data_IF_767361937474
#
_entry.id   IF_767361937474
#
_cell.length_a   1.000
_cell.length_b   1.000
_cell.length_c   1.000
_cell.angle_alpha   90.00
_cell.angle_beta   90.00
_cell.angle_gamma   90.00
#
_symmetry.space_group_name_H-M   'P 1'
#
loop_
_entity.id
_entity.type
_entity.pdbx_description
1 polymer ?
#
# COMPACT_ATOMS: atom_id res chain seq x y z
N UNK A 1 -8.40 26.58 36.97
CA UNK A 1 -9.28 25.65 36.68
C UNK A 1 -9.20 23.85 37.28
N UNK A 2 -8.04 23.27 37.04
CA UNK A 2 -7.79 22.26 37.57
C UNK A 2 -8.22 22.02 39.46
N UNK A 3 -7.25 22.84 40.05
CA UNK A 3 -7.65 22.71 41.53
C UNK A 3 -8.81 23.43 41.66
N UNK A 4 -9.86 24.12 40.98
CA UNK A 4 -11.14 24.41 41.11
C UNK A 4 -12.45 23.02 40.87
N UNK A 5 -11.74 22.67 40.04
CA UNK A 5 -12.43 21.36 39.41
C UNK A 5 -12.52 19.80 40.49
N UNK A 6 -11.55 20.37 41.30
CA UNK A 6 -11.09 19.01 42.49
C UNK A 6 -12.08 19.63 43.73
N UNK A 7 -12.00 21.21 44.21
CA UNK A 7 -12.70 21.64 45.12
C UNK A 7 -14.37 21.38 44.62
N UNK A 8 -14.31 21.71 43.64
CA UNK A 8 -16.18 21.30 43.23
C UNK A 8 -16.58 19.49 43.49
N UNK A 9 -15.50 18.91 43.03
CA UNK A 9 -15.59 17.85 43.72
C UNK A 9 -15.60 17.30 44.68
N UNK A 10 -14.85 17.86 45.57
CA UNK A 10 -14.43 17.39 47.14
C UNK A 10 -16.10 18.31 47.92
N UNK A 11 -16.71 19.18 47.40
CA UNK A 11 -18.09 19.72 47.60
C UNK A 11 -18.80 18.83 47.21
N UNK A 12 -19.01 17.87 46.46
CA UNK A 12 -20.04 16.77 45.96
C UNK A 12 -21.12 17.77 44.96
N UNK A 13 -20.56 19.17 44.70
CA UNK A 13 -21.25 20.04 43.55
C UNK A 13 -20.99 19.16 42.09
N UNK A 14 -19.96 18.49 41.78
CA UNK A 14 -19.89 17.97 40.35
C UNK A 14 -19.63 16.32 41.04
N UNK A 15 -20.01 15.44 40.25
CA UNK A 15 -19.53 13.86 40.37
C UNK A 15 -18.43 13.56 39.12
N UNK A 16 -17.73 12.57 39.15
CA UNK A 16 -17.16 11.70 38.34
C UNK A 16 -17.64 11.28 37.00
N UNK A 17 -17.45 11.74 35.84
CA UNK A 17 -18.17 10.90 34.63
C UNK A 17 -17.93 9.18 34.93
N UNK A 18 -19.20 8.57 35.03
CA UNK A 18 -19.99 7.75 35.17
C UNK A 18 -18.99 6.32 34.11
N UNK A 19 -18.52 5.57 34.47
CA UNK A 19 -17.84 4.53 33.42
C UNK A 19 -18.77 3.13 33.70
N UNK A 20 -19.43 3.40 32.09
CA UNK A 20 -20.58 2.61 31.86
C UNK A 20 -20.28 1.12 31.76
N UNK A 21 -19.39 0.81 31.52
CA UNK A 21 -18.21 -0.74 31.90
C UNK A 21 -17.20 -0.48 31.09
N UNK A 22 -16.52 -1.60 31.71
CA UNK A 22 -14.74 -1.28 31.61
C UNK A 22 -14.54 -2.88 30.88
N UNK A 23 -13.80 -2.68 30.25
CA UNK A 23 -12.84 -4.00 29.94
C UNK A 23 -11.82 -4.14 29.77
N UNK A 24 -11.37 -5.61 29.99
CA UNK A 24 -9.70 -5.79 30.20
C UNK A 24 -9.18 -5.41 28.85
N UNK A 25 -7.70 -4.97 28.88
CA UNK A 25 -7.03 -4.99 27.69
C UNK A 25 -7.21 -6.01 26.89
N UNK A 26 -7.32 -7.13 27.21
CA UNK A 26 -7.31 -8.55 26.22
C UNK A 26 -8.68 -8.51 25.59
N UNK A 27 -9.46 -7.11 25.83
CA UNK A 27 -10.69 -7.62 25.24
C UNK A 27 -11.11 -5.78 25.20
N UNK A 28 -10.11 -5.39 23.99
CA UNK A 28 -10.18 -4.02 23.61
C UNK A 28 -11.09 -4.15 22.10
N UNK A 29 -11.15 -5.17 21.67
CA UNK A 29 -12.34 -5.25 20.62
C UNK A 29 -13.21 -5.08 20.60
N UNK A 30 -14.00 -5.69 22.03
CA UNK A 30 -15.18 -5.77 22.55
C UNK A 30 -15.71 -4.47 22.84
N UNK A 31 -14.58 -3.88 23.28
CA UNK A 31 -14.81 -2.78 24.00
C UNK A 31 -15.46 -1.41 23.07
N UNK A 32 -14.33 -1.62 21.76
CA UNK A 32 -14.87 -0.72 20.71
C UNK A 32 -16.16 -1.12 19.94
N UNK A 33 -16.71 -2.40 19.68
CA UNK A 33 -17.75 -3.14 19.14
C UNK A 33 -18.94 -2.54 20.69
N UNK A 34 -18.87 -2.77 21.56
CA UNK A 34 -19.98 -1.75 22.41
C UNK A 34 -19.66 -0.03 22.36
N UNK A 35 -18.92 0.56 22.05
CA UNK A 35 -19.12 1.88 21.56
C UNK A 35 -19.97 2.04 20.26
N UNK A 36 -19.46 1.08 19.44
CA UNK A 36 -20.50 1.50 17.64
C UNK A 36 -21.47 2.13 17.90
N UNK A 37 -22.08 1.06 18.62
CA UNK A 37 -23.85 1.54 18.42
C UNK A 37 -24.44 2.93 19.22
N UNK A 38 -23.51 3.77 19.69
CA UNK A 38 -23.58 4.84 20.11
C UNK A 38 -24.63 4.87 21.56
N UNK A 39 -25.03 3.62 22.24
CA UNK A 39 -26.48 3.64 22.86
C UNK A 39 -26.18 3.84 24.70
N UNK A 40 -24.60 3.77 24.90
CA UNK A 40 -23.72 3.81 26.09
C UNK A 40 -24.09 5.00 26.19
N UNK A 41 -24.23 5.58 27.83
CA UNK A 41 -24.41 6.38 28.57
C UNK A 41 -22.94 6.92 29.54
N UNK A 42 -22.15 7.30 29.61
CA UNK A 42 -20.95 7.66 29.91
C UNK A 42 -19.24 7.31 29.17
N UNK A 43 -18.48 6.70 29.88
CA UNK A 43 -17.38 6.32 29.31
C UNK A 43 -17.24 4.80 29.71
N UNK A 44 -16.51 4.47 28.44
CA UNK A 44 -15.94 3.22 28.55
C UNK A 44 -14.66 2.65 28.64
N UNK A 45 -14.22 2.26 29.89
CA UNK A 45 -12.87 1.94 30.71
C UNK A 45 -12.36 0.58 30.17
N UNK A 46 -10.98 0.96 29.40
CA UNK A 46 -9.96 -0.48 29.23
C UNK A 46 -8.79 -0.24 30.37
N UNK A 47 -9.23 -1.33 31.05
CA UNK A 47 -7.87 -1.64 32.42
C UNK A 47 -7.00 -1.90 31.92
N UNK A 48 -5.80 -1.41 32.01
CA UNK A 48 -4.79 -2.10 31.55
C UNK A 48 -3.53 -2.23 32.35
N UNK A 49 -3.88 -2.03 33.96
CA UNK A 49 -3.67 -2.04 35.01
C UNK A 49 -4.28 -3.08 35.93
N UNK A 50 -3.97 -4.24 36.75
CA UNK A 50 -4.79 -4.57 38.31
C UNK A 50 -4.46 -3.89 39.27
N UNK A 51 -5.24 -4.45 40.14
CA UNK A 51 -5.33 -3.62 41.47
C UNK A 51 -4.07 -3.37 42.27
N UNK A 52 -3.67 -4.49 41.87
CA UNK A 52 -2.00 -4.30 42.42
C UNK A 52 -0.82 -3.49 41.40
N UNK A 53 -1.50 -3.06 40.71
CA UNK A 53 -0.95 -1.93 39.84
C UNK A 53 0.22 -2.46 38.58
N UNK A 54 0.04 -3.86 38.47
CA UNK A 54 0.68 -4.83 37.26
C UNK A 54 0.22 -5.09 36.34
N UNK A 55 0.42 -5.00 35.14
CA UNK A 55 0.11 -5.34 33.68
C UNK A 55 -0.60 -6.56 33.90
N UNK A 56 -2.07 -6.32 33.21
CA UNK A 56 -3.12 -6.97 32.54
C UNK A 56 -2.90 -8.16 31.68
N UNK A 57 -3.27 -8.96 31.74
CA UNK A 57 -2.39 -10.23 30.94
C UNK A 57 -3.22 -9.43 29.65
N UNK A 58 -2.57 -9.33 28.47
CA UNK A 58 -3.24 -9.61 27.51
C UNK A 58 -2.72 -10.95 26.33
N UNK A 59 -3.61 -11.12 26.08
CA UNK A 59 -3.82 -12.13 24.94
C UNK A 59 -2.71 -12.23 23.69
N UNK A 60 -1.57 -12.38 23.84
CA UNK A 60 -0.77 -12.13 22.78
C UNK A 60 -1.58 -12.92 21.46
N UNK A 61 -1.48 -11.93 20.88
CA UNK A 61 -1.93 -11.86 18.98
C UNK A 61 -0.60 -12.85 18.94
N UNK A 62 -0.61 -13.98 19.01
CA UNK A 62 1.02 -14.69 18.14
C UNK A 62 1.57 -14.20 17.08
N UNK A 63 1.54 -13.21 16.62
CA UNK A 63 1.85 -12.98 15.47
C UNK A 63 1.76 -11.45 15.66
N UNK A 64 2.65 -10.50 16.02
CA UNK A 64 3.25 -9.53 16.36
C UNK A 64 4.38 -9.51 14.53
N UNK A 65 4.12 -8.99 13.52
CA UNK A 65 4.91 -9.01 12.39
C UNK A 65 6.28 -8.99 13.20
N UNK A 66 7.48 -9.49 12.71
CA UNK A 66 8.66 -9.41 12.98
C UNK A 66 9.06 -8.24 12.54
N UNK A 67 9.35 -7.09 13.52
CA UNK A 67 10.18 -5.50 12.78
C UNK A 67 11.67 -6.09 12.30
N UNK A 68 11.86 -5.77 11.20
CA UNK A 68 13.02 -5.50 10.48
C UNK A 68 14.01 -5.35 11.53
N UNK A 69 15.07 -6.16 12.12
CA UNK A 69 16.12 -5.35 13.02
C UNK A 69 17.35 -6.10 11.83
N UNK A 70 18.49 -5.13 11.80
CA UNK A 70 19.74 -5.41 10.76
C UNK A 70 20.79 -4.59 11.77
N UNK A 71 21.79 -6.48 11.76
CA UNK A 71 22.57 -5.90 12.29
C UNK A 71 23.45 -4.78 12.58
N UNK A 72 24.10 -4.14 13.54
CA UNK A 72 24.99 -2.87 12.94
C UNK A 72 26.45 -3.08 12.69
N UNK A 73 26.63 -4.31 12.91
CA UNK A 73 27.75 -5.01 13.09
C UNK A 73 28.32 -5.37 11.55
N UNK A 74 27.01 -5.84 10.65
CA UNK A 74 26.96 -6.56 9.59
C UNK A 74 27.42 -5.42 8.31
N UNK A 75 27.73 -5.55 7.61
CA UNK A 75 28.15 -5.30 5.93
C UNK A 75 27.31 -5.80 5.11
N UNK A 76 26.51 -4.55 4.48
CA UNK A 76 25.34 -4.57 3.33
C UNK A 76 25.56 -4.10 2.28
N UNK A 77 25.78 -4.67 0.91
CA UNK A 77 25.86 -4.36 -0.53
C UNK A 77 24.50 -4.06 -1.15
N UNK A 78 24.43 -3.17 -1.98
CA UNK A 78 23.48 -2.30 -2.51
C UNK A 78 24.21 -2.31 -4.39
N UNK A 79 23.96 -2.81 -4.76
CA UNK A 79 23.81 -2.74 -6.21
C UNK A 79 22.92 -2.30 -6.64
N UNK A 80 23.73 -0.99 -7.55
CA UNK A 80 22.22 0.12 -8.21
C UNK A 80 21.74 1.34 -6.76
N UNK A 81 22.55 0.90 -5.67
CA UNK A 81 21.27 1.86 -4.35
C UNK A 81 21.60 3.11 -4.52
N UNK A 82 22.11 4.40 -5.17
CA UNK A 82 22.15 5.26 -5.29
C UNK A 82 20.90 5.73 -6.56
N UNK A 83 20.32 5.13 -6.73
CA UNK A 83 18.99 5.44 -7.88
C UNK A 83 17.88 5.73 -6.24
N UNK A 84 17.17 6.23 -6.83
CA UNK A 84 15.49 6.83 -6.02
C UNK A 84 15.46 6.05 -5.24
N UNK A 85 14.77 4.45 -5.50
CA UNK A 85 14.77 3.28 -4.83
C UNK A 85 15.32 2.54 -4.05
N UNK A 86 16.59 2.63 -4.19
CA UNK A 86 17.81 2.46 -3.68
C UNK A 86 17.85 3.37 -2.50
N UNK A 87 17.91 4.43 -2.59
CA UNK A 87 18.01 5.63 -1.35
C UNK A 87 17.06 5.61 -0.60
N UNK A 88 15.75 5.43 -0.68
CA UNK A 88 14.76 5.14 -0.13
C UNK A 88 14.77 3.63 0.72
N UNK A 89 15.04 2.62 0.07
CA UNK A 89 15.66 1.71 0.96
C UNK A 89 16.98 1.94 1.94
N UNK A 90 17.79 2.54 1.37
CA UNK A 90 19.09 2.77 2.78
C UNK A 90 18.93 3.70 3.10
N UNK A 91 17.88 4.26 3.55
CA UNK A 91 17.55 5.07 4.80
C UNK A 91 16.81 3.90 5.64
N UNK A 92 15.84 3.59 5.25
CA UNK A 92 14.84 2.59 5.81
C UNK A 92 15.93 1.76 6.29
N UNK A 93 16.70 0.92 5.98
CA UNK A 93 17.70 -0.09 6.27
C UNK A 93 18.79 0.92 7.38
N UNK A 94 18.95 1.99 7.56
CA UNK A 94 19.91 2.84 8.45
C UNK A 94 18.82 2.72 9.35
N UNK A 95 17.60 3.10 9.89
CA UNK A 95 16.26 3.48 10.51
C UNK A 95 16.12 1.96 11.40
N UNK A 96 16.51 0.97 10.59
CA UNK A 96 16.31 -0.49 11.74
C UNK A 96 17.80 -0.99 11.96
N UNK A 97 18.83 -0.46 11.94
CA UNK A 97 19.93 -0.85 12.60
C UNK A 97 21.20 -0.96 11.54
N UNK A 98 20.81 -1.03 9.90
CA UNK A 98 22.48 -1.03 9.52
C UNK A 98 23.53 0.02 9.58
N UNK A 99 24.52 -0.02 9.48
CA UNK A 99 25.38 0.73 9.72
C UNK A 99 26.48 0.95 9.13
N UNK A 100 26.85 -0.18 7.71
CA UNK A 100 27.85 -0.39 7.03
C UNK A 100 27.36 -0.77 5.71
N UNK A 101 27.19 0.28 4.83
CA UNK A 101 26.70 0.28 3.32
C UNK A 101 27.84 0.34 2.02
N UNK A 102 27.84 -0.39 1.32
CA UNK A 102 28.77 -0.76 0.19
C UNK A 102 27.74 -0.57 -1.39
N UNK A 103 28.00 0.69 -1.74
CA UNK A 103 27.41 0.93 -3.55
C UNK A 103 28.06 0.08 -4.23
N UNK A 104 27.70 -0.66 -5.19
CA UNK A 104 28.43 -0.55 -6.55
C UNK A 104 27.71 -0.04 -7.37
N UNK A 105 28.33 0.68 -8.12
CA UNK A 105 27.50 1.06 -9.42
C UNK A 105 28.62 1.75 -10.55
N UNK A 106 28.08 2.13 -11.11
CA UNK A 106 29.34 2.85 -12.76
C UNK A 106 29.95 4.19 -12.39
N UNK A 107 28.63 4.77 -11.67
CA UNK A 107 28.91 6.30 -11.03
C UNK A 107 28.96 6.55 -9.85
N UNK A 108 29.01 5.41 -8.90
CA UNK A 108 28.46 5.56 -7.64
C UNK A 108 30.05 6.59 -6.67
N UNK A 109 28.83 7.65 -6.33
CA UNK A 109 29.51 8.60 -5.46
C UNK A 109 29.89 9.79 -6.43
N UNK A 110 29.54 9.55 -7.67
CA UNK A 110 30.68 10.98 -8.41
C UNK A 110 29.56 11.68 -8.47
N UNK A 111 28.28 11.80 -8.57
CA UNK A 111 27.66 13.51 -8.66
C UNK A 111 27.28 13.53 -7.11
N UNK A 112 27.34 15.16 -7.22
CA UNK A 112 27.02 16.32 -6.34
C UNK A 112 25.58 15.44 -4.97
N UNK A 113 24.67 15.33 -5.57
CA UNK A 113 23.32 14.20 -5.21
C UNK A 113 23.90 13.35 -4.73
N UNK A 114 24.91 12.31 -4.78
CA UNK A 114 24.92 11.26 -4.27
C UNK A 114 25.79 11.89 -3.10
N UNK A 115 26.67 12.87 -2.93
CA UNK A 115 27.35 12.60 -2.14
C UNK A 115 26.58 13.51 -1.10
N UNK A 116 25.60 14.57 -1.66
CA UNK A 116 24.83 14.98 -0.48
C UNK A 116 24.49 13.57 0.41
N UNK A 117 23.65 12.34 -0.36
CA UNK A 117 22.95 11.55 0.01
C UNK A 117 23.96 10.74 1.47
N UNK A 118 24.92 10.67 0.54
CA UNK A 118 25.59 9.95 1.56
C UNK A 118 26.44 10.43 2.47
N UNK A 119 26.52 12.22 2.78
CA UNK A 119 26.63 12.74 3.89
C UNK A 119 25.36 12.57 5.00
N UNK A 120 24.15 12.53 4.17
CA UNK A 120 22.93 12.25 5.14
C UNK A 120 22.96 10.71 5.67
N UNK A 121 23.23 10.25 5.43
CA UNK A 121 23.49 8.71 5.79
C UNK A 121 24.27 8.66 6.71
N UNK A 122 25.55 9.02 6.47
CA UNK A 122 26.64 9.48 7.96
C UNK A 122 26.29 10.26 8.67
N UNK A 123 25.54 11.26 8.73
CA UNK A 123 24.62 12.02 9.89
C UNK A 123 23.82 10.86 10.20
N UNK A 124 23.10 10.26 9.71
CA UNK A 124 22.32 9.24 10.81
C UNK A 124 23.39 7.69 11.40
N UNK A 125 24.84 7.87 11.34
CA UNK A 125 25.29 7.04 12.27
C UNK A 125 26.23 5.92 10.96
N UNK A 126 25.73 5.73 9.88
CA UNK A 126 26.16 4.54 8.59
C UNK A 126 27.40 5.01 7.92
N UNK A 127 28.17 4.06 8.09
CA UNK A 127 29.69 4.08 7.32
C UNK A 127 28.88 3.84 5.75
N UNK A 128 29.86 4.48 4.74
CA UNK A 128 29.07 4.05 3.40
C UNK A 128 30.55 4.12 2.83
N UNK A 129 30.60 2.71 1.81
CA UNK A 129 31.64 2.81 0.97
C UNK A 129 31.24 2.98 -0.10
N UNK A 130 31.64 3.49 -1.46
CA UNK A 130 31.15 3.64 -2.72
C UNK A 130 32.34 3.00 -3.69
N UNK A 131 31.87 1.80 -4.69
CA UNK A 131 32.65 1.23 -5.61
C UNK A 131 32.40 1.33 -6.79
N UNK A 132 32.93 2.18 -7.56
CA UNK A 132 32.68 2.47 -9.07
C UNK A 132 32.93 1.20 -9.81
N UNK A 133 31.99 0.50 -10.58
CA UNK A 133 32.05 -0.87 -10.99
C UNK A 133 30.79 -1.24 -12.37
N UNK A 134 30.83 -2.18 -12.77
CA UNK A 134 30.21 -2.65 -13.62
C UNK A 134 29.36 -3.90 -13.02
N UNK A 135 28.64 -4.47 -12.76
CA UNK A 135 27.53 -5.50 -12.26
C UNK A 135 27.94 -6.82 -13.30
N UNK A 136 28.20 -6.67 -14.55
CA UNK A 136 28.47 -7.00 -15.62
C UNK A 136 29.59 -7.71 -15.39
N UNK A 137 30.47 -7.09 -14.72
CA UNK A 137 32.05 -7.87 -14.75
C UNK A 137 32.08 -8.05 -13.28
N UNK A 138 32.49 -9.04 -13.66
CA UNK A 138 32.48 -10.27 -11.87
C UNK A 138 33.95 -9.68 -11.18
N UNK A 139 35.16 -8.75 -11.70
CA UNK A 139 36.06 -8.55 -10.91
C UNK A 139 35.70 -7.32 -10.58
N UNK A 140 35.01 -6.38 -10.45
CA UNK A 140 34.04 -5.46 -10.40
C UNK A 140 33.51 -5.95 -9.00
N UNK A 141 32.52 -6.95 -8.93
CA UNK A 141 31.21 -6.96 -8.33
C UNK A 141 32.31 -7.77 -7.21
N UNK A 142 33.36 -8.51 -7.20
CA UNK A 142 34.51 -9.06 -6.26
C UNK A 142 35.00 -8.00 -5.12
N UNK A 143 35.29 -7.44 -5.89
CA UNK A 143 36.19 -5.93 -5.68
C UNK A 143 35.30 -5.38 -4.46
N UNK A 144 33.96 -5.21 -4.73
CA UNK A 144 32.87 -4.50 -3.87
C UNK A 144 32.89 -5.42 -2.97
N UNK A 145 32.95 -6.66 -2.87
CA UNK A 145 32.32 -7.39 -2.01
C UNK A 145 33.41 -7.92 -0.80
N UNK A 146 34.96 -7.54 -1.62
CA UNK A 146 35.96 -7.19 -0.60
C UNK A 146 36.21 -6.43 0.00
N UNK A 147 35.37 -5.15 -0.14
CA UNK A 147 35.29 -3.85 0.29
C UNK A 147 34.49 -4.12 2.07
N UNK A 148 34.17 -5.15 2.21
CA UNK A 148 33.00 -5.57 3.63
C UNK A 148 34.36 -5.80 4.53
N UNK A 149 34.24 -4.98 5.16
CA UNK A 149 35.33 -4.55 6.65
C UNK A 149 34.56 -5.24 7.72
N UNK A 150 33.57 -5.58 7.85
CA UNK A 150 32.47 -6.94 9.00
C UNK A 150 32.09 -7.97 8.21
N UNK A 151 31.32 -8.48 8.25
CA UNK A 151 31.17 -9.63 7.79
C UNK A 151 29.69 -9.39 6.40
N UNK A 152 29.78 -10.06 5.69
CA UNK A 152 28.41 -9.29 4.48
C UNK A 152 27.42 -10.32 4.80
N UNK A 153 26.52 -9.56 5.78
CA UNK A 153 25.01 -10.03 5.43
C UNK A 153 24.01 -10.20 4.77
N UNK A 154 23.85 -8.98 3.89
CA UNK A 154 22.68 -8.57 2.92
C UNK A 154 23.32 -8.57 1.27
N UNK A 155 22.67 -8.45 0.72
CA UNK A 155 23.22 -8.51 -0.79
C UNK A 155 21.56 -7.38 -1.25
N UNK A 156 21.60 -6.37 -1.87
CA UNK A 156 20.77 -6.45 -2.55
C UNK A 156 20.66 -5.67 -4.16
N UNK A 157 20.68 -6.53 -5.06
CA UNK A 157 20.51 -5.81 -6.41
C UNK A 157 19.33 -5.56 -7.34
N UNK A 158 19.98 -4.05 -6.82
CA UNK A 158 18.89 -2.89 -7.27
C UNK A 158 19.18 -2.41 -8.88
N UNK A 159 20.39 -3.00 -9.32
CA UNK A 159 20.58 -2.49 -10.97
C UNK A 159 19.80 -2.92 -12.09
N UNK A 160 19.01 -1.62 -12.60
CA UNK A 160 18.23 -1.76 -13.89
C UNK A 160 18.41 -1.08 -14.44
N UNK A 161 18.10 -1.18 -15.93
CA UNK A 161 18.25 -0.26 -17.47
C UNK A 161 17.12 -1.01 -18.26
N UNK A 162 16.29 0.31 -18.59
CA UNK A 162 15.50 0.48 -19.74
C UNK A 162 16.39 0.11 -21.32
N UNK A 163 15.82 -0.49 -22.11
CA UNK A 163 15.76 0.24 -23.63
C UNK A 163 14.02 -0.59 -24.06
N UNK A 164 13.23 0.47 -24.15
CA UNK A 164 12.04 0.29 -24.36
C UNK A 164 11.60 0.11 -26.17
N UNK A 165 11.47 -1.08 -26.64
CA UNK A 165 11.03 -1.06 -28.03
C UNK A 165 10.18 -1.73 -28.73
N UNK A 166 8.99 -1.85 -29.26
CA UNK A 166 8.22 -2.56 -30.11
C UNK A 166 9.04 -3.85 -30.21
N UNK A 167 8.97 -5.08 -29.85
CA UNK A 167 9.42 -6.33 -29.78
C UNK A 167 9.94 -6.60 -31.29
N UNK A 168 9.00 -6.27 -32.43
CA UNK A 168 9.37 -6.46 -33.95
C UNK A 168 10.68 -5.59 -34.56
N UNK A 169 10.60 -4.24 -33.41
CA UNK A 169 11.96 -3.46 -33.88
C UNK A 169 12.99 -3.46 -32.82
N UNK A 170 13.08 -4.31 -31.81
CA UNK A 170 14.01 -4.22 -30.72
C UNK A 170 14.88 -4.82 -31.14
N UNK A 171 16.14 -4.72 -31.26
CA UNK A 171 17.32 -4.20 -31.48
C UNK A 171 18.02 -5.76 -30.22
N UNK A 172 18.95 -6.41 -31.32
CA UNK A 172 19.92 -7.52 -30.31
C UNK A 172 20.59 -6.85 -29.22
N UNK A 173 21.36 -5.60 -29.63
CA UNK A 173 21.90 -5.05 -28.18
C UNK A 173 21.00 -4.09 -27.26
N UNK A 174 19.66 -3.56 -27.88
CA UNK A 174 18.74 -3.37 -26.91
C UNK A 174 18.79 -4.56 -25.66
N UNK A 175 18.17 -5.27 -26.43
CA UNK A 175 17.83 -7.39 -25.48
C UNK A 175 19.36 -7.26 -24.82
N UNK A 176 20.60 -7.01 -24.85
CA UNK A 176 21.50 -7.82 -24.36
C UNK A 176 22.03 -6.53 -23.21
N UNK A 177 21.20 -5.69 -23.54
CA UNK A 177 21.51 -3.91 -22.58
C UNK A 177 20.52 -4.10 -21.68
N UNK A 178 19.53 -4.34 -21.46
CA UNK A 178 18.52 -4.48 -20.62
C UNK A 178 18.82 -5.72 -19.86
N UNK A 179 18.60 -7.26 -20.16
CA UNK A 179 19.23 -8.45 -20.01
C UNK A 179 20.21 -8.46 -18.80
N UNK A 180 22.14 -7.90 -19.42
CA UNK A 180 22.92 -8.09 -18.44
C UNK A 180 22.89 -7.77 -17.22
N UNK A 181 22.50 -6.79 -16.51
CA UNK A 181 22.50 -6.07 -15.10
C UNK A 181 21.26 -7.17 -14.35
N UNK A 182 20.49 -7.63 -14.77
CA UNK A 182 19.33 -8.91 -14.18
C UNK A 182 20.14 -10.17 -14.55
N UNK A 183 20.58 -10.67 -15.61
CA UNK A 183 20.95 -11.53 -16.07
C UNK A 183 22.47 -11.97 -15.21
N UNK A 184 23.33 -11.48 -16.59
CA UNK A 184 24.90 -11.40 -15.89
C UNK A 184 24.95 -11.01 -14.45
N UNK A 185 24.86 -9.66 -14.31
CA UNK A 185 25.04 -9.29 -12.77
C UNK A 185 24.34 -10.21 -11.66
N UNK A 186 23.26 -10.94 -11.49
CA UNK A 186 23.03 -11.71 -10.72
C UNK A 186 23.96 -12.87 -9.96
N UNK A 187 23.99 -13.03 -11.55
CA UNK A 187 25.17 -14.96 -11.58
C UNK A 187 26.61 -14.16 -10.75
N UNK A 188 27.27 -12.68 -11.34
CA UNK A 188 28.22 -12.35 -10.65
C UNK A 188 28.34 -12.35 -8.90
N UNK A 189 27.29 -11.50 -8.74
CA UNK A 189 26.76 -11.46 -7.47
C UNK A 189 26.70 -13.14 -6.67
N UNK A 190 25.66 -13.92 -7.24
CA UNK A 190 25.92 -15.34 -7.03
C UNK A 190 27.52 -16.13 -6.87
N UNK A 191 28.29 -15.58 -7.76
CA UNK A 191 29.82 -16.58 -8.00
C UNK A 191 30.63 -15.63 -6.49
N UNK A 192 30.18 -13.94 -6.76
CA UNK A 192 31.56 -13.20 -5.76
C UNK A 192 31.14 -13.60 -3.97
N UNK A 193 29.81 -14.20 -3.96
CA UNK A 193 29.36 -14.27 -2.75
C UNK A 193 29.36 -15.91 -2.22
N UNK A 194 29.72 -16.48 -3.40
CA UNK A 194 29.81 -17.67 -2.34
C UNK A 194 30.96 -18.45 -1.59
N UNK A 195 30.05 -19.31 -0.62
CA UNK A 195 30.51 -19.46 0.63
C UNK A 195 30.67 -18.27 1.54
N UNK A 196 29.88 -17.35 1.77
CA UNK A 196 29.39 -16.60 2.31
C UNK A 196 27.96 -16.68 2.63
N UNK A 197 27.99 -16.74 4.58
CA UNK A 197 26.27 -17.09 4.73
C UNK A 197 25.93 -16.04 5.04
N UNK A 198 24.82 -15.60 3.87
CA UNK A 198 24.00 -14.24 3.91
C UNK A 198 22.48 -14.40 4.42
N UNK A 199 22.11 -13.48 5.30
CA UNK A 199 20.91 -13.74 5.89
C UNK A 199 19.85 -13.28 5.01
N UNK A 200 20.18 -12.38 3.67
CA UNK A 200 18.99 -12.39 2.59
C UNK A 200 20.18 -11.71 1.05
N UNK A 201 19.85 -12.45 0.49
CA UNK A 201 19.84 -11.88 -1.17
C UNK A 201 18.63 -11.79 -1.92
N UNK A 202 18.01 -10.36 -1.67
CA UNK A 202 17.10 -9.62 -2.46
C UNK A 202 17.46 -9.34 -3.99
N UNK A 203 16.63 -9.29 -4.98
CA UNK A 203 16.42 -9.26 -6.07
C UNK A 203 14.78 -8.11 -6.50
N UNK A 204 15.52 -6.69 -6.75
CA UNK A 204 14.28 -5.75 -7.10
C UNK A 204 14.27 -6.42 -8.95
N UNK A 205 12.68 -7.34 -8.52
CA UNK A 205 12.30 -7.86 -10.19
C UNK A 205 11.38 -6.54 -10.37
N UNK A 206 9.93 -7.15 -11.16
CA UNK A 206 9.49 -6.07 -11.86
C UNK A 206 7.60 -6.94 -11.88
N UNK A 207 6.96 -6.50 -11.63
CA UNK A 207 5.64 -7.05 -11.67
C UNK A 207 5.44 -6.99 -13.38
N UNK A 208 6.16 -6.73 -14.21
CA UNK A 208 6.27 -6.35 -15.64
C UNK A 208 6.62 -8.26 -15.84
N UNK A 209 7.31 -8.79 -15.17
CA UNK A 209 7.55 -10.24 -15.37
C UNK A 209 6.23 -11.38 -15.41
N UNK A 210 5.81 -10.55 -14.43
CA UNK A 210 3.99 -11.26 -14.25
C UNK A 210 2.85 -11.23 -15.15
N UNK A 211 2.65 -9.59 -15.78
CA UNK A 211 1.42 -9.41 -16.39
C UNK A 211 2.66 -9.22 -17.76
N UNK A 212 3.39 -8.75 -18.32
CA UNK A 212 4.33 -8.01 -19.35
C UNK A 212 3.94 -6.82 -19.50
N UNK A 213 4.61 -5.78 -19.97
CA UNK A 213 3.94 -4.62 -20.20
C UNK A 213 4.62 -4.43 -22.26
N UNK A 214 3.50 -3.66 -22.98
CA UNK A 214 4.41 -3.49 -24.36
C UNK A 214 5.33 -2.87 -24.30
N UNK A 215 6.12 -2.89 -25.29
CA UNK A 215 7.47 -2.58 -25.66
C UNK A 215 8.48 -2.88 -24.41
N UNK A 216 8.23 -3.37 -23.36
CA UNK A 216 9.35 -4.11 -22.79
C UNK A 216 9.44 -5.71 -22.47
N UNK A 217 9.61 -6.61 -23.46
CA UNK A 217 9.74 -7.87 -23.76
C UNK A 217 11.14 -8.16 -22.74
N UNK A 218 12.32 -7.45 -23.12
CA UNK A 218 13.64 -7.52 -22.60
C UNK A 218 13.31 -7.50 -20.88
N UNK A 219 13.19 -6.00 -20.79
CA UNK A 219 12.90 -5.44 -19.28
C UNK A 219 12.17 -6.96 -18.44
N UNK A 220 11.16 -7.42 -18.79
CA UNK A 220 10.00 -8.53 -18.52
C UNK A 220 10.77 -9.81 -18.51
N UNK A 221 11.67 -10.00 -19.63
CA UNK A 221 12.63 -11.46 -19.64
C UNK A 221 13.71 -11.93 -18.70
N UNK A 222 14.27 -10.33 -18.50
CA UNK A 222 15.52 -10.01 -17.00
C UNK A 222 14.39 -10.03 -15.69
N UNK A 223 13.30 -9.81 -15.70
CA UNK A 223 13.00 -10.29 -14.18
C UNK A 223 12.41 -11.21 -13.92
N UNK A 224 11.52 -11.96 -15.28
CA UNK A 224 11.28 -13.12 -15.55
C UNK A 224 12.64 -14.03 -14.92
N UNK A 225 14.01 -13.91 -15.14
CA UNK A 225 14.69 -14.98 -14.75
C UNK A 225 15.05 -14.32 -13.20
N UNK A 226 15.13 -13.39 -12.59
CA UNK A 226 15.08 -13.10 -11.48
C UNK A 226 14.26 -13.91 -10.33
N UNK A 227 12.65 -13.83 -10.96
CA UNK A 227 12.02 -14.67 -10.34
C UNK A 227 12.40 -16.11 -10.14
N UNK A 228 12.93 -16.72 -11.37
CA UNK A 228 13.32 -18.07 -11.21
C UNK A 228 14.71 -18.47 -10.56
N UNK A 229 15.88 -17.47 -10.48
CA UNK A 229 16.61 -17.13 -9.99
C UNK A 229 16.69 -17.26 -8.00
N UNK A 230 15.45 -16.60 -7.76
CA UNK A 230 15.20 -16.95 -6.52
C UNK A 230 14.89 -18.83 -6.29
N UNK A 231 14.44 -19.16 -6.50
CA UNK A 231 13.88 -20.53 -6.56
C UNK A 231 15.34 -21.13 -6.95
N UNK A 232 16.17 -21.02 -7.78
CA UNK A 232 17.50 -21.44 -7.97
C UNK A 232 17.99 -21.87 -7.09
N UNK A 233 18.75 -20.20 -5.97
CA UNK A 233 19.55 -20.06 -4.32
C UNK A 233 17.95 -21.05 -3.64
N UNK A 234 17.01 -20.50 -3.45
CA UNK A 234 16.38 -21.34 -2.58
C UNK A 234 16.76 -23.01 -2.30
N UNK A 235 16.69 -23.56 -3.47
CA UNK A 235 16.94 -25.22 -4.14
C UNK A 235 18.40 -25.48 -3.53
N UNK A 236 19.31 -24.76 -3.69
CA UNK A 236 21.01 -24.69 -3.37
C UNK A 236 20.58 -24.72 -1.51
N UNK A 237 19.84 -24.25 -0.48
CA UNK A 237 19.62 -23.83 0.79
C UNK A 237 20.09 -22.48 1.09
N UNK A 238 20.16 -22.23 -0.09
CA UNK A 238 20.89 -20.26 -0.23
C UNK A 238 19.87 -19.34 -0.12
N UNK A 239 19.90 -18.37 1.01
CA UNK A 239 19.04 -17.33 1.05
C UNK A 239 19.33 -16.57 -0.18
N UNK A 240 17.16 -16.19 -0.85
CA UNK A 240 17.13 -15.59 -1.65
C UNK A 240 15.59 -15.04 -2.15
N UNK A 241 15.46 -13.94 -2.29
CA UNK A 241 13.98 -13.09 -1.98
C UNK A 241 13.77 -12.00 -3.70
N UNK A 242 12.64 -12.19 -4.33
CA UNK A 242 12.28 -10.86 -4.97
C UNK A 242 11.17 -10.49 -4.71
N UNK A 243 11.36 -9.03 -5.15
CA UNK A 243 10.04 -8.25 -4.97
C UNK A 243 9.58 -7.64 -6.19
N UNK A 244 8.34 -8.02 -7.38
CA UNK A 244 8.22 -7.96 -8.22
C UNK A 244 7.45 -6.52 -8.24
N UNK A 245 7.96 -5.20 -8.06
CA UNK A 245 7.67 -4.23 -8.03
C UNK A 245 6.78 -3.69 -8.89
N UNK A 246 5.41 -2.78 -8.53
CA UNK A 246 4.94 -2.25 -9.18
C UNK A 246 5.34 -0.89 -9.96
N UNK A 247 4.34 -0.13 -10.59
CA UNK A 247 4.88 1.57 -10.37
C UNK A 247 4.44 2.15 -9.63
N UNK A 248 5.86 3.05 -8.70
CA UNK A 248 5.84 2.95 -7.49
C UNK A 248 5.55 5.15 -7.61
N UNK A 249 4.65 5.55 -6.91
CA UNK A 249 4.50 6.55 -6.85
C UNK A 249 5.77 7.31 -6.20
N UNK A 250 5.93 8.62 -6.37
CA UNK A 250 7.06 9.42 -5.77
C UNK A 250 8.40 8.61 -5.56
N UNK A 251 8.81 7.86 -6.38
CA UNK A 251 9.93 7.33 -6.01
C UNK A 251 10.19 6.41 -7.03
N UNK A 252 11.63 6.98 -7.92
CA UNK A 252 12.32 6.03 -8.98
C UNK A 252 11.93 6.25 -10.30
N UNK A 253 11.62 5.86 -11.03
CA UNK A 253 11.91 6.45 -12.88
C UNK A 253 10.90 7.81 -12.98
N UNK A 254 9.36 7.10 -12.84
CA UNK A 254 7.62 7.19 -12.36
C UNK A 254 8.19 8.58 -11.76
N UNK A 255 8.63 8.60 -10.58
CA UNK A 255 8.43 10.17 -9.89
C UNK A 255 8.96 11.76 -10.56
N UNK A 256 9.94 11.22 -12.17
CA UNK A 256 10.13 12.26 -12.76
C UNK A 256 9.31 12.31 -14.50
N UNK A 257 8.51 11.12 -14.34
CA UNK A 257 7.42 11.05 -15.61
C UNK A 257 6.36 11.22 -15.03
N UNK A 258 5.63 12.41 -14.88
CA UNK A 258 4.53 12.73 -15.04
C UNK A 258 3.36 11.56 -15.53
N UNK A 259 3.44 11.70 -16.66
CA UNK A 259 2.64 11.14 -17.82
C UNK A 259 2.22 9.56 -17.80
N UNK A 260 3.59 9.25 -17.41
CA UNK A 260 3.45 7.49 -17.32
C UNK A 260 2.52 7.50 -15.93
N UNK A 261 2.77 8.64 -14.53
CA UNK A 261 2.00 8.29 -13.55
C UNK A 261 0.62 8.13 -14.18
N UNK A 262 0.03 9.40 -15.03
CA UNK A 262 -1.08 9.14 -15.19
C UNK A 262 -1.53 8.71 -16.15
N UNK A 263 -1.03 7.92 -16.83
CA UNK A 263 -1.21 6.55 -18.01
C UNK A 263 -1.26 5.58 -17.12
N UNK A 264 -0.66 5.21 -16.31
CA UNK A 264 -0.93 4.15 -15.36
C UNK A 264 -2.33 4.23 -14.41
N UNK A 265 -2.35 5.56 -13.94
CA UNK A 265 -3.70 5.54 -13.54
C UNK A 265 -5.19 5.52 -14.46
N UNK A 266 -4.69 5.97 -15.26
CA UNK A 266 -5.90 5.66 -16.57
C UNK A 266 -6.06 4.43 -17.57
N UNK A 267 -5.07 3.68 -17.30
CA UNK A 267 -5.06 2.68 -17.50
C UNK A 267 -5.45 1.23 -16.41
N UNK A 268 -5.76 2.05 -15.44
CA UNK A 268 -6.37 1.42 -14.26
C UNK A 268 -5.28 0.37 -13.50
N UNK A 269 -3.78 0.30 -13.53
CA UNK A 269 -3.19 0.51 -12.78
C UNK A 269 -2.87 1.17 -11.08
N UNK A 270 -2.87 0.78 -10.14
CA UNK A 270 -2.86 1.12 -8.63
C UNK A 270 -1.30 1.84 -8.40
N UNK A 271 -1.02 2.76 -8.14
CA UNK A 271 0.41 3.29 -7.70
C UNK A 271 1.01 2.69 -6.49
N UNK A 272 2.38 2.28 -6.30
CA UNK A 272 2.34 1.85 -5.07
C UNK A 272 2.63 3.15 -4.44
N UNK A 273 2.72 2.99 -3.15
CA UNK A 273 2.84 3.88 -2.18
C UNK A 273 5.17 3.68 -1.50
N UNK A 274 5.23 4.33 -1.36
CA UNK A 274 6.95 4.86 -0.89
C UNK A 274 6.73 3.38 0.15
N UNK A 275 5.66 3.35 1.41
CA UNK A 275 5.67 2.90 2.62
C UNK A 275 5.62 1.07 2.24
N UNK A 276 4.53 1.49 1.64
CA UNK A 276 3.98 -0.20 1.06
C UNK A 276 5.23 -0.82 0.45
N UNK A 277 6.03 -0.61 -0.23
CA UNK A 277 7.34 -0.98 -0.99
C UNK A 277 8.38 -1.19 -0.09
N UNK A 278 8.62 -0.03 0.94
CA UNK A 278 9.38 -0.45 1.56
C UNK A 278 9.25 -1.72 3.09
N UNK A 279 8.22 -1.55 3.49
CA UNK A 279 7.03 -2.98 4.38
C UNK A 279 7.91 -4.31 3.40
N UNK A 280 7.46 -4.02 1.82
CA UNK A 280 7.74 -4.82 1.27
C UNK A 280 9.15 -5.78 1.09
N UNK A 281 10.36 -4.88 0.85
CA UNK A 281 11.49 -5.08 1.38
C UNK A 281 12.01 -5.47 2.03
N UNK A 282 11.79 -4.89 3.45
CA UNK A 282 11.38 -6.07 4.84
C UNK A 282 10.83 -7.07 4.94
N UNK A 283 9.94 -7.34 4.85
CA UNK A 283 9.43 -8.81 4.39
C UNK A 283 10.56 -9.59 4.00
N UNK A 284 10.82 -9.07 2.62
CA UNK A 284 11.61 -9.52 1.78
C UNK A 284 12.95 -10.13 2.28
N UNK A 285 13.62 -9.27 2.87
CA UNK A 285 14.99 -9.23 3.85
C UNK A 285 14.64 -10.79 5.20
N UNK A 286 13.43 -10.31 5.60
CA UNK A 286 13.19 -11.16 6.98
C UNK A 286 12.89 -12.49 6.53
N UNK A 287 12.27 -12.93 4.96
CA UNK A 287 12.08 -14.08 4.51
C UNK A 287 13.23 -15.33 5.01
N UNK A 288 12.74 -16.72 5.01
CA UNK A 288 13.42 -18.06 5.03
C UNK A 288 13.74 -18.75 4.31
N UNK A 289 14.59 -19.63 3.80
CA UNK A 289 14.44 -19.96 3.21
C UNK A 289 13.59 -21.64 3.49
N UNK A 290 12.90 -21.32 1.59
CA UNK A 290 11.84 -22.74 2.28
C UNK A 290 11.77 -23.95 2.43
N UNK A 291 11.36 -24.64 3.39
CA UNK A 291 11.11 -25.85 3.58
C UNK A 291 10.84 -26.92 2.29
N UNK A 292 12.02 -27.34 1.70
CA UNK A 292 10.74 -27.98 0.10
C UNK A 292 10.15 -29.11 0.67
N UNK A 293 10.50 -29.75 1.80
CA UNK A 293 9.64 -31.13 2.17
C UNK A 293 8.01 -30.49 2.15
N UNK A 294 7.85 -29.14 2.24
CA UNK A 294 6.45 -29.06 2.29
C UNK A 294 5.94 -27.92 1.15
N UNK A 295 6.64 -28.05 0.36
CA UNK A 295 5.86 -26.77 -0.84
C UNK A 295 5.22 -27.48 -1.59
N UNK A 296 3.57 -26.69 -1.36
CA UNK A 296 2.26 -27.34 -2.07
C UNK A 296 2.21 -27.08 -3.38
N UNK A 297 3.50 -26.20 -3.78
CA UNK A 297 3.34 -26.13 -5.59
C UNK A 297 4.94 -25.68 -5.78
N UNK A 298 4.54 -26.28 -7.36
CA UNK A 298 6.33 -25.21 -7.78
C UNK A 298 6.11 -24.21 -8.53
N UNK A 299 4.96 -23.55 -8.80
CA UNK A 299 4.51 -22.66 -9.57
C UNK A 299 4.79 -21.28 -8.69
N UNK A 300 4.17 -21.06 -7.33
CA UNK A 300 4.95 -19.75 -7.07
C UNK A 300 5.95 -20.00 -6.07
N UNK A 301 6.97 -19.31 -5.85
CA UNK A 301 8.09 -19.46 -4.59
C UNK A 301 7.48 -18.14 -3.64
N UNK A 302 7.83 -19.11 -2.20
CA UNK A 302 6.94 -17.95 -0.89
C UNK A 302 7.90 -16.75 -0.66
N UNK A 303 9.27 -16.98 -0.99
CA UNK A 303 9.98 -15.78 -1.50
C UNK A 303 9.61 -14.61 -2.58
N UNK A 304 9.17 -15.03 -3.36
CA UNK A 304 8.65 -13.85 -4.15
C UNK A 304 7.87 -12.86 -4.06
N UNK A 305 7.56 -11.89 -3.93
CA UNK A 305 6.71 -10.82 -3.13
C UNK A 305 6.22 -9.63 -4.48
N UNK A 306 4.73 -9.89 -4.77
CA UNK A 306 4.28 -9.30 -5.86
C UNK A 306 3.50 -8.01 -5.57
N UNK A 307 4.08 -6.52 -5.88
CA UNK A 307 3.70 -5.54 -5.30
C UNK A 307 2.93 -4.49 -6.41
N UNK A 308 1.57 -4.09 -6.25
CA UNK A 308 0.83 -3.02 -7.07
C UNK A 308 0.11 -4.06 -8.11
N UNK A 309 0.33 -5.14 -7.64
CA UNK A 309 -0.91 -6.29 -9.06
C UNK A 309 -2.57 -5.94 -8.40
N UNK A 310 -3.03 -4.65 -8.46
CA UNK A 310 -4.39 -4.10 -8.10
C UNK A 310 -4.95 -3.24 -9.27
N UNK A 311 -5.84 -3.44 -9.99
CA UNK A 311 -6.47 -1.70 -10.52
C UNK A 311 -7.89 -1.11 -9.57
N UNK A 312 -7.41 -0.05 -9.74
CA UNK A 312 -8.37 0.79 -10.02
C UNK A 312 -9.29 1.27 -10.10
N UNK A 313 -9.89 0.21 -11.36
CA UNK A 313 -10.74 0.34 -12.38
C UNK A 313 -11.35 -0.96 -11.82
N UNK A 314 -12.69 -1.53 -11.63
CA UNK A 314 -13.20 -2.95 -11.33
C UNK A 314 -12.42 -3.77 -13.02
N UNK A 315 -12.42 -4.88 -12.50
CA UNK A 315 -11.85 -6.26 -13.79
C UNK A 315 -13.06 -5.93 -14.84
N UNK A 316 -14.08 -5.67 -14.24
CA UNK A 316 -15.62 -6.70 -15.41
C UNK A 316 -15.80 -5.07 -15.93
N UNK A 317 -15.67 -3.82 -16.01
CA UNK A 317 -15.41 -2.57 -16.52
C UNK A 317 -15.09 -2.97 -18.21
N UNK A 318 -15.63 -2.09 -18.71
CA UNK A 318 -15.24 -2.13 -20.41
C UNK A 318 -14.56 -0.73 -20.52
N UNK A 319 -13.99 0.18 -19.24
CA UNK A 319 -13.11 0.93 -19.03
C UNK A 319 -11.73 0.34 -18.49
N UNK A 320 -11.58 -0.98 -17.74
CA UNK A 320 -10.37 -1.35 -17.12
C UNK A 320 -9.75 -1.88 -18.33
N UNK A 321 -8.49 -1.50 -19.02
CA UNK A 321 -7.64 -1.69 -20.13
C UNK A 321 -6.35 -2.98 -19.68
N UNK A 322 -6.41 -3.18 -18.36
CA UNK A 322 -5.23 -4.06 -17.65
C UNK A 322 -5.35 -5.45 -18.64
N UNK A 323 -4.24 -5.46 -19.21
CA UNK A 323 -4.01 -6.51 -20.10
C UNK A 323 -4.30 -7.88 -19.81
N UNK A 324 -3.51 -8.35 -18.31
CA UNK A 324 -3.70 -8.74 -17.62
C UNK A 324 -4.61 -9.41 -17.10
N UNK A 325 -5.98 -8.95 -16.70
CA UNK A 325 -7.20 -9.56 -16.46
C UNK A 325 -7.76 -10.50 -17.37
N UNK A 326 -7.07 -10.86 -18.61
CA UNK A 326 -7.61 -12.09 -19.52
C UNK A 326 -6.95 -13.11 -18.79
N UNK A 327 -5.12 -13.23 -17.88
CA UNK A 327 -4.36 -14.09 -17.92
C UNK A 327 -5.43 -15.03 -16.98
N UNK A 328 -5.12 -16.66 -17.49
CA UNK A 328 -5.70 -17.41 -16.19
C UNK A 328 -5.20 -17.48 -14.69
N UNK A 329 -3.97 -17.08 -14.80
CA UNK A 329 -2.96 -17.14 -13.40
C UNK A 329 -3.87 -15.79 -12.65
N UNK A 330 -4.73 -14.78 -13.20
CA UNK A 330 -5.62 -13.68 -12.36
C UNK A 330 -6.60 -14.25 -11.99
N UNK A 331 -6.93 -15.50 -12.04
CA UNK A 331 -8.46 -15.78 -11.33
C UNK A 331 -8.57 -15.13 -10.44
N UNK A 332 -7.91 -16.06 -9.45
CA UNK A 332 -8.37 -15.30 -8.02
C UNK A 332 -8.87 -13.63 -7.98
N UNK A 333 -8.11 -12.86 -8.69
CA UNK A 333 -8.83 -11.71 -8.47
C UNK A 333 -10.00 -11.54 -8.90
N UNK A 334 -10.44 -12.09 -10.02
CA UNK A 334 -11.80 -12.33 -10.49
C UNK A 334 -13.02 -12.73 -9.39
N UNK A 335 -12.63 -14.11 -8.66
CA UNK A 335 -13.35 -14.11 -7.77
C UNK A 335 -13.49 -13.76 -6.75
N UNK A 336 -12.15 -12.85 -5.93
CA UNK A 336 -12.33 -12.22 -4.84
C UNK A 336 -13.48 -10.80 -5.14
N UNK A 337 -13.93 -10.34 -6.41
CA UNK A 337 -14.33 -9.46 -6.60
C UNK A 337 -16.26 -9.16 -6.31
N UNK A 338 -16.25 -10.73 -5.45
CA UNK A 338 -18.02 -10.63 -5.46
C UNK A 338 -18.20 -9.93 -3.97
N UNK A 339 -17.37 -9.69 -3.08
CA UNK A 339 -17.48 -8.60 -2.01
C UNK A 339 -17.44 -7.14 -2.59
N UNK A 340 -16.40 -6.93 -3.19
CA UNK A 340 -16.69 -5.08 -4.02
C UNK A 340 -17.40 -5.12 -4.80
N UNK A 341 -18.04 -5.91 -5.56
CA UNK A 341 -18.66 -5.82 -6.42
C UNK A 341 -20.13 -4.98 -6.10
N UNK A 342 -20.36 -5.01 -4.90
CA UNK A 342 -22.13 -4.38 -4.54
C UNK A 342 -21.60 -3.04 -3.90
N UNK A 343 -20.48 -2.39 -3.93
CA UNK A 343 -19.74 -1.27 -3.64
C UNK A 343 -19.73 -0.48 -5.16
N UNK A 344 -18.52 -1.36 -6.17
CA UNK A 344 -18.41 -1.09 -7.69
C UNK A 344 -19.79 -0.84 -8.23
N UNK A 345 -20.54 -1.54 -8.16
CA UNK A 345 -21.86 -1.60 -8.66
C UNK A 345 -22.91 -0.41 -8.22
N UNK A 346 -22.44 -0.32 -7.38
CA UNK A 346 -23.57 0.89 -6.55
C UNK A 346 -23.19 2.15 -7.57
N UNK A 347 -21.63 2.50 -7.23
CA UNK A 347 -21.00 3.69 -7.47
C UNK A 347 -21.20 3.83 -9.31
N UNK A 348 -21.33 2.66 -10.02
CA UNK A 348 -21.37 2.80 -11.15
C UNK A 348 -22.99 3.07 -11.89
N UNK A 349 -24.06 2.82 -11.11
CA UNK A 349 -25.23 3.20 -11.01
C UNK A 349 -25.53 4.56 -10.36
N UNK A 350 -25.02 4.82 -9.55
CA UNK A 350 -25.18 6.32 -9.13
C UNK A 350 -24.82 7.07 -9.78
N UNK A 351 -23.44 7.14 -10.57
CA UNK A 351 -22.83 8.02 -11.44
C UNK A 351 -23.63 7.87 -12.85
N UNK A 352 -24.38 6.28 -13.59
CA UNK A 352 -25.15 6.67 -14.36
C UNK A 352 -26.53 7.49 -14.58
N UNK A 353 -27.06 7.51 -12.60
CA UNK A 353 -28.59 7.99 -12.26
C UNK A 353 -28.18 9.31 -12.58
N UNK A 354 -26.78 9.93 -12.41
CA UNK A 354 -26.69 11.35 -12.29
C UNK A 354 -26.70 11.60 -13.88
N UNK A 355 -25.48 10.85 -14.62
CA UNK A 355 -25.62 11.28 -16.06
C UNK A 355 -27.18 11.69 -16.91
N UNK A 356 -27.67 10.97 -16.69
CA UNK A 356 -29.08 10.40 -16.84
C UNK A 356 -30.05 11.82 -16.40
N UNK A 357 -30.03 11.93 -15.42
CA UNK A 357 -30.40 13.08 -14.83
C UNK A 357 -30.09 14.23 -15.05
N UNK A 358 -29.05 14.16 -15.67
CA UNK A 358 -27.93 16.12 -16.03
C UNK A 358 -28.27 15.67 -17.94
N UNK A 359 -29.02 14.87 -18.47
CA UNK A 359 -29.61 14.64 -19.69
C UNK A 359 -31.15 15.18 -19.54
N UNK A 360 -31.86 14.82 -18.36
CA UNK A 360 -32.89 15.05 -18.74
C UNK A 360 -33.35 15.19 -16.54
N UNK A 361 -33.17 16.53 -16.68
CA UNK A 361 -33.26 17.08 -14.74
C UNK A 361 -34.84 16.76 -14.41
N UNK A 362 -35.83 16.73 -15.17
CA UNK A 362 -36.95 16.61 -14.53
C UNK A 362 -36.87 15.13 -13.37
N UNK A 363 -36.57 14.52 -14.16
CA UNK A 363 -36.31 13.17 -12.81
C UNK A 363 -35.60 13.36 -11.51
N UNK A 364 -34.58 14.68 -11.49
CA UNK A 364 -34.57 15.08 -9.96
C UNK A 364 -35.96 15.43 -9.42
N UNK A 365 -37.21 15.90 -9.91
CA UNK A 365 -38.06 16.74 -8.98
C UNK A 365 -38.98 15.64 -8.88
N UNK A 366 -38.97 14.18 -8.64
CA UNK A 366 -39.72 13.41 -8.15
C UNK A 366 -39.37 12.51 -7.09
N UNK A 367 -40.05 11.99 -6.16
CA UNK A 367 -40.03 11.89 -5.32
C UNK A 367 -39.14 10.50 -5.14
N UNK A 368 -39.27 9.71 -5.91
CA UNK A 368 -38.32 8.43 -6.32
C UNK A 368 -36.68 8.95 -6.37
N UNK A 369 -36.18 9.71 -7.12
CA UNK A 369 -35.03 10.21 -6.86
C UNK A 369 -34.72 11.09 -5.31
N UNK A 370 -35.40 10.88 -5.39
CA UNK A 370 -34.83 11.58 -3.30
C UNK A 370 -34.58 10.30 -2.57
N UNK A 371 -35.55 9.36 -2.79
CA UNK A 371 -35.88 7.74 -2.10
C UNK A 371 -34.21 6.74 -2.56
N UNK A 372 -34.10 7.29 -3.68
CA UNK A 372 -33.32 6.61 -4.29
C UNK A 372 -31.25 7.04 -4.28
N UNK A 373 -31.70 8.67 -3.63
CA UNK A 373 -30.59 8.78 -3.37
C UNK A 373 -30.67 8.32 -1.30
N UNK A 374 -31.41 8.80 -1.19
CA UNK A 374 -31.53 8.16 0.32
C UNK A 374 -30.82 7.21 0.78
N UNK A 375 -31.23 5.85 -0.91
CA UNK A 375 -30.52 4.24 -0.51
C UNK A 375 -29.24 4.51 -0.50
N UNK A 376 -28.92 4.77 -1.26
CA UNK A 376 -27.20 5.49 -2.04
C UNK A 376 -26.73 5.83 -1.06
N UNK A 377 -27.15 6.65 -0.15
CA UNK A 377 -26.33 7.65 1.01
C UNK A 377 -26.22 6.73 2.31
N UNK A 378 -27.41 5.58 2.76
CA UNK A 378 -27.46 4.88 3.40
C UNK A 378 -26.75 3.50 3.92
N UNK A 379 -26.55 2.92 1.99
CA UNK A 379 -26.02 1.43 1.85
C UNK A 379 -24.15 2.41 1.88
N UNK A 380 -23.66 3.23 1.99
CA UNK A 380 -22.61 3.87 2.00
C UNK A 380 -22.72 3.96 3.98
N UNK A 381 -22.82 4.79 4.19
CA UNK A 381 -23.21 5.29 5.71
C UNK A 381 -23.55 3.34 6.34
N UNK A 382 -23.79 2.83 6.25
CA UNK A 382 -24.17 1.30 6.98
C UNK A 382 -22.85 0.17 6.24
N UNK A 383 -22.05 1.01 5.23
CA UNK A 383 -21.10 0.35 4.98
C UNK A 383 -19.68 0.94 5.94
N UNK A 384 -19.99 1.83 6.56
CA UNK A 384 -18.90 2.35 7.17
C UNK A 384 -19.22 1.82 8.71
N UNK A 385 -20.54 1.51 8.84
CA UNK A 385 -20.61 1.21 10.17
C UNK A 385 -20.89 -0.40 10.61
N UNK A 386 -20.41 -1.05 9.37
CA UNK A 386 -20.34 -2.48 9.27
C UNK A 386 -21.62 -3.37 9.18
N UNK A 387 -22.76 -2.87 8.94
CA UNK A 387 -24.06 -3.30 9.27
C UNK A 387 -24.68 -3.58 7.94
N UNK A 388 -26.00 -4.51 8.14
CA UNK A 388 -26.21 -5.40 7.08
C UNK A 388 -27.55 -4.64 6.44
N UNK A 389 -27.14 -3.76 4.91
CA UNK A 389 -28.07 -3.21 4.33
C UNK A 389 -29.70 -3.76 4.47
N UNK A 390 -29.99 -4.45 4.48
CA UNK A 390 -31.42 -5.56 4.86
C UNK A 390 -31.96 -4.33 5.90
N UNK A 391 -31.36 -3.90 7.02
CA UNK A 391 -31.37 -3.48 8.04
C UNK A 391 -32.14 -1.87 7.34
N UNK A 392 -31.97 -1.77 6.60
CA UNK A 392 -31.87 0.07 6.07
C UNK A 392 -33.11 0.49 6.01
N UNK A 393 -33.21 1.59 7.11
CA UNK A 393 -34.41 2.02 7.30
C UNK A 393 -34.32 4.36 6.86
N UNK A 394 -34.01 4.40 5.71
CA UNK A 394 -34.20 5.87 5.25
C UNK A 394 -34.99 7.02 5.96
N UNK A 395 -36.22 6.15 6.91
CA UNK A 395 -37.13 7.14 7.34
C UNK A 395 -36.33 7.19 8.87
N UNK A 396 -35.85 6.45 9.35
CA UNK A 396 -34.93 6.89 10.70
C UNK A 396 -34.39 7.67 11.01
N UNK A 397 -34.36 8.46 12.41
CA UNK A 397 -33.01 9.61 12.16
C UNK A 397 -31.83 9.02 12.21
N UNK A 398 -30.76 10.03 11.74
CA UNK A 398 -29.33 9.84 11.28
C UNK A 398 -28.74 8.88 12.11
N UNK A 399 -28.71 9.47 13.66
CA UNK A 399 -28.72 9.57 14.85
C UNK A 399 -28.73 7.87 14.89
N UNK A 400 -29.98 7.82 15.35
CA UNK A 400 -30.28 6.04 15.20
C UNK A 400 -29.80 5.43 14.30
N UNK A 401 -29.10 5.42 12.87
CA UNK A 401 -28.72 4.80 11.98
C UNK A 401 -27.15 5.07 12.33
N UNK A 402 -26.96 5.89 13.62
CA UNK A 402 -25.40 5.78 13.90
C UNK A 402 -24.43 6.52 13.18
N UNK A 403 -25.16 7.70 12.65
CA UNK A 403 -24.61 8.73 12.32
C UNK A 403 -23.68 9.17 13.24
N UNK A 404 -22.80 9.58 13.76
CA UNK A 404 -21.99 10.62 14.20
C UNK A 404 -21.03 11.29 13.86
N UNK A 405 -20.51 12.65 14.14
CA UNK A 405 -19.30 13.49 13.78
C UNK A 405 -18.59 12.80 12.97
N UNK A 406 -17.72 11.53 13.33
CA UNK A 406 -16.14 10.77 13.04
C UNK A 406 -17.04 10.26 11.67
N UNK A 407 -18.38 9.55 11.69
CA UNK A 407 -18.88 8.89 10.86
C UNK A 407 -18.98 9.62 9.60
N UNK A 408 -20.04 10.58 9.94
CA UNK A 408 -20.39 12.25 9.36
C UNK A 408 -18.99 12.72 8.47
N UNK A 409 -17.94 12.56 8.89
CA UNK A 409 -16.37 12.99 8.37
C UNK A 409 -16.26 12.28 7.09
N UNK A 410 -16.29 11.21 7.31
CA UNK A 410 -15.42 9.95 6.13
C UNK A 410 -16.90 9.65 5.14
N UNK A 411 -18.14 9.65 5.39
CA UNK A 411 -18.75 10.45 4.90
C UNK A 411 -19.06 11.45 4.02
N UNK A 412 -18.86 12.42 4.60
CA UNK A 412 -18.48 13.96 3.82
C UNK A 412 -17.59 13.62 2.92
N UNK A 413 -16.66 12.83 3.15
CA UNK A 413 -15.23 12.74 1.98
C UNK A 413 -16.23 12.03 0.68
N UNK A 414 -16.79 10.96 0.73
CA UNK A 414 -17.57 10.25 -0.41
C UNK A 414 -18.52 10.97 -1.02
N UNK A 415 -19.16 11.70 -0.73
CA UNK A 415 -20.56 12.42 -0.80
C UNK A 415 -19.96 13.53 -1.96
N UNK A 416 -18.50 14.49 -1.63
CA UNK A 416 -17.93 14.83 -2.45
C UNK A 416 -17.51 14.06 -3.84
N UNK A 417 -17.11 12.98 -3.57
CA UNK A 417 -16.43 12.13 -4.51
C UNK A 417 -17.58 11.82 -5.65
N UNK A 418 -18.80 11.56 -4.93
CA UNK A 418 -19.99 10.92 -5.35
C UNK A 418 -21.03 12.05 -6.09
N UNK A 419 -21.49 12.58 -5.75
CA UNK A 419 -22.13 13.75 -5.97
C UNK A 419 -21.55 15.45 -6.70
N UNK A 420 -19.92 15.60 -6.62
CA UNK A 420 -19.14 16.31 -7.02
C UNK A 420 -19.53 18.18 -6.36
N UNK A 421 -20.62 17.94 -5.01
CA UNK A 421 -20.61 19.16 -4.37
C UNK A 421 -20.04 18.84 -3.10
N UNK A 422 -20.28 19.74 -2.15
CA UNK A 422 -19.72 19.38 -0.50
C UNK A 422 -20.74 19.81 0.23
N UNK A 423 -20.95 19.19 1.42
CA UNK A 423 -21.68 19.11 2.37
C UNK A 423 -21.62 19.65 3.73
N UNK A 424 -21.41 20.07 4.59
CA UNK A 424 -20.73 20.42 6.29
C UNK A 424 -21.71 19.30 6.78
N UNK A 425 -20.57 18.56 7.77
CA UNK A 425 -20.69 17.85 9.08
C UNK A 425 -21.81 18.24 9.57
N UNK A 426 -22.07 19.94 10.33
CA UNK A 426 -23.20 19.93 10.49
C UNK A 426 -24.69 20.42 10.18
N UNK A 427 -24.40 20.10 8.96
CA UNK A 427 -25.80 20.51 7.72
C UNK A 427 -26.59 18.70 7.30
N UNK A 428 -25.34 17.82 7.72
CA UNK A 428 -25.69 16.22 7.54
C UNK A 428 -26.13 15.84 8.74
N UNK A 429 -25.68 16.27 9.71
CA UNK A 429 -26.06 15.97 11.27
C UNK A 429 -27.30 16.36 11.30
N UNK A 430 -27.62 17.83 10.96
CA UNK A 430 -29.01 18.60 11.20
C UNK A 430 -30.23 18.09 10.27
N UNK A 431 -29.76 17.29 8.83
CA UNK A 431 -30.61 16.82 8.07
C UNK A 431 -32.00 16.08 9.04
N UNK A 432 -31.80 15.73 9.88
CA UNK A 432 -32.60 14.58 10.15
C UNK A 432 -32.78 13.01 9.84
N UNK A 433 -33.03 12.41 8.52
CA UNK A 433 -32.95 11.26 7.88
C UNK A 433 -32.42 11.43 6.64
N UNK A 434 -32.16 10.18 6.32
CA UNK A 434 -31.66 10.00 4.73
C UNK A 434 -32.30 10.62 3.56
N UNK A 435 -33.94 10.02 3.90
CA UNK A 435 -34.46 10.93 2.72
C UNK A 435 -34.85 12.57 2.65
N UNK A 436 -34.22 12.98 3.80
CA UNK A 436 -34.17 14.61 3.69
C UNK A 436 -32.65 15.25 3.01
N UNK A 437 -31.83 13.92 3.37
CA UNK A 437 -30.43 14.06 2.83
C UNK A 437 -30.63 13.66 0.96
N UNK A 438 -31.36 13.07 0.96
CA UNK A 438 -31.88 12.54 -0.65
C UNK A 438 -32.34 13.55 -1.11
N UNK A 439 -33.35 14.27 -1.12
CA UNK A 439 -34.00 15.43 -1.32
C UNK A 439 -33.17 16.47 -1.46
N UNK A 440 -31.57 17.34 -0.39
CA UNK A 440 -30.84 18.01 -0.62
C UNK A 440 -29.88 17.42 -1.85
N UNK A 441 -29.51 16.82 -1.88
CA UNK A 441 -29.00 15.79 -3.30
C UNK A 441 -29.98 16.14 -4.59
N UNK A 442 -31.11 15.78 -4.64
CA UNK A 442 -31.73 16.62 -5.78
C UNK A 442 -31.49 18.01 -5.58
N UNK A 443 -31.99 18.89 -4.80
CA UNK A 443 -32.09 20.31 -5.30
C UNK A 443 -30.77 21.05 -5.25
N UNK A 444 -29.14 20.03 -4.89
CA UNK A 444 -28.14 20.83 -5.30
C UNK A 444 -27.81 20.38 -6.90
N UNK A 445 -28.16 19.02 -7.30
CA UNK A 445 -27.87 18.71 -8.75
C UNK A 445 -29.01 19.51 -9.11
N UNK A 446 -29.80 19.79 -9.04
CA UNK A 446 -30.52 20.93 -10.38
C UNK A 446 -30.20 21.87 -10.68
N UNK A 447 -29.50 22.52 -9.34
CA UNK A 447 -28.86 24.34 -9.14
C UNK A 447 -27.79 24.12 -10.26
N UNK A 448 -27.42 22.82 -10.19
CA UNK A 448 -25.50 22.99 -10.86
C UNK A 448 -26.24 22.73 -12.29
N UNK A 449 -27.27 22.03 -12.54
CA UNK A 449 -27.45 21.88 -13.99
C UNK A 449 -28.23 22.94 -14.52
N UNK A 450 -28.26 23.46 -14.23
CA UNK A 450 -29.15 24.88 -14.45
C UNK A 450 -27.90 25.94 -14.54
N UNK A 451 -27.18 25.64 -13.65
CA UNK A 451 -26.39 27.03 -13.66
C UNK A 451 -25.13 26.06 -15.27
N UNK A 452 -25.03 25.05 -15.16
CA UNK A 452 -24.05 24.92 -16.30
C UNK A 452 -24.62 25.11 -17.42
N UNK A 453 -26.04 24.81 -17.88
CA UNK A 453 -26.93 25.40 -18.68
C UNK A 453 -26.61 26.56 -19.52
N UNK A 454 -26.50 27.60 -18.36
CA UNK A 454 -26.32 28.98 -18.66
C UNK A 454 -24.85 29.81 -19.47
N UNK A 455 -23.92 28.61 -19.20
CA UNK A 455 -22.74 29.01 -19.86
C UNK A 455 -22.75 28.04 -20.84
#
# INVERSE_FOLDING_TARGET
>A
MMTETLEYLEKGLIKPIVISKEFDASSVAEAFKYLLPGTHIGRVGIRIRDVEGQPTSINEVANRPQKLQLDPEGSYLLVGGLGGIGRAISIYMVEHGARNLIYLGRRAGQSDTDQAFIGELKSMGASVITVRGNINELDDVSRAVAEARTPLMGVLQLAAVQADENFTRLTKEQWDYSLAPKVTGTWNLHHATAGIKLDFFLLSSSMSSIIGLPGQANYASGNSFLDAFVQYRNNLGLACSAVDIGPVANVGILANMADLHQTAILTGYKTVQEQEMLDSIALSMMSKIPDNSKRVSTFFDPNIFVLGLESTIPLSSSANRAVWKKDRRMAIYHNNSGSVINTAASSNQLKSYIANARTDPTILKTPEAAIYFAQEVGKRLFGLLLKDDAELNTRLALADLGLDSLVAIELRAWWKQAFGFDISVLEMLGTGNLETLGGHVCERLLQIFADESKE
#
